data_IF_798064891458
#
_entry.id   IF_798064891458
#
_cell.length_a   1.000
_cell.length_b   1.000
_cell.length_c   1.000
_cell.angle_alpha   90.00
_cell.angle_beta   90.00
_cell.angle_gamma   90.00
#
_symmetry.space_group_name_H-M   'P 1'
#
loop_
_entity.id
_entity.type
_entity.pdbx_description
1 polymer ?
#
# COMPACT_ATOMS: atom_id res chain seq x y z
N UNK A 1 9.79 13.68 6.59
CA UNK A 1 11.03 12.21 7.24
C UNK A 1 12.10 12.41 6.34
N UNK A 2 13.23 11.87 7.23
CA UNK A 2 14.47 11.34 6.32
C UNK A 2 14.73 9.82 6.59
N UNK A 3 15.83 9.07 5.51
CA UNK A 3 16.21 8.18 5.87
C UNK A 3 15.92 7.13 7.15
N UNK A 4 16.77 7.86 7.90
CA UNK A 4 16.95 6.96 9.45
C UNK A 4 15.39 7.03 10.34
N UNK A 5 14.29 8.03 10.31
CA UNK A 5 13.42 8.17 10.56
C UNK A 5 11.99 7.26 9.70
N UNK A 6 12.51 6.91 8.25
CA UNK A 6 12.07 5.74 7.90
C UNK A 6 12.26 4.72 7.91
N UNK A 7 13.62 4.20 7.78
CA UNK A 7 14.31 2.98 8.79
C UNK A 7 13.82 2.60 10.23
N UNK A 8 13.73 3.33 10.86
CA UNK A 8 12.78 3.11 12.35
C UNK A 8 11.43 2.94 12.20
N UNK A 9 11.24 3.49 11.61
CA UNK A 9 9.11 3.01 11.96
C UNK A 9 9.33 2.13 10.79
N UNK A 10 9.75 1.53 9.97
CA UNK A 10 10.12 0.10 8.82
C UNK A 10 10.28 -1.28 9.82
N UNK A 11 11.46 -0.61 10.50
CA UNK A 11 12.06 -1.81 11.80
C UNK A 11 11.01 -2.21 12.91
N UNK A 12 10.35 -0.92 13.44
CA UNK A 12 9.14 -1.35 14.28
C UNK A 12 8.15 -2.08 13.86
N UNK A 13 8.06 -1.67 12.56
CA UNK A 13 6.95 -2.58 11.40
C UNK A 13 5.31 -2.42 11.87
N UNK A 14 4.96 -1.61 13.38
CA UNK A 14 3.61 -1.61 13.71
C UNK A 14 3.41 -0.31 15.03
N UNK A 15 2.22 0.29 15.12
CA UNK A 15 2.80 1.77 16.18
C UNK A 15 0.88 1.15 16.98
N UNK A 16 0.96 1.32 18.21
CA UNK A 16 0.12 2.12 18.84
C UNK A 16 -0.91 3.03 18.45
N UNK A 17 -2.27 3.22 18.18
CA UNK A 17 -2.94 4.47 17.35
C UNK A 17 -4.35 4.08 18.11
N UNK A 18 -5.16 5.47 18.45
CA UNK A 18 -6.30 5.46 18.60
C UNK A 18 -7.20 5.12 17.49
N UNK A 19 -8.20 4.23 18.04
CA UNK A 19 -9.34 3.96 16.96
C UNK A 19 -9.79 5.03 16.24
N UNK A 20 -9.94 5.89 16.63
CA UNK A 20 -10.69 7.20 16.63
C UNK A 20 -9.97 7.83 15.40
N UNK A 21 -8.65 7.83 15.24
CA UNK A 21 -8.28 8.38 14.13
C UNK A 21 -7.94 7.34 12.46
N UNK A 22 -8.80 6.49 13.07
CA UNK A 22 -8.58 5.19 12.30
C UNK A 22 -10.07 5.33 11.95
N UNK A 23 -11.36 5.74 12.40
CA UNK A 23 -12.50 5.68 11.93
C UNK A 23 -12.59 7.36 11.08
N UNK A 24 -12.07 8.08 11.25
CA UNK A 24 -11.97 9.87 10.71
C UNK A 24 -11.37 9.23 9.28
N UNK A 25 -10.23 8.74 9.39
CA UNK A 25 -9.97 8.59 8.08
C UNK A 25 -10.67 7.07 7.14
N UNK A 26 -10.56 7.77 6.00
CA UNK A 26 -11.56 6.27 4.97
C UNK A 26 -10.35 4.89 5.32
N UNK A 27 -9.60 4.84 6.10
CA UNK A 27 -8.34 3.98 6.17
C UNK A 27 -8.82 2.53 6.20
N UNK A 28 -9.48 2.77 7.52
CA UNK A 28 -10.16 1.44 7.96
C UNK A 28 -11.63 0.89 6.48
N UNK A 29 -12.29 1.66 6.05
CA UNK A 29 -13.17 0.99 5.32
C UNK A 29 -12.88 0.12 4.32
N UNK A 30 -11.60 0.37 3.60
CA UNK A 30 -11.09 -0.77 3.49
C UNK A 30 -10.84 -2.35 3.38
N UNK A 31 -10.91 -2.64 5.22
CA UNK A 31 -10.84 -3.96 5.60
C UNK A 31 -9.41 -4.26 5.72
N UNK A 32 -8.86 -5.22 6.44
CA UNK A 32 -7.74 -5.74 6.74
C UNK A 32 -6.92 -5.94 4.77
N UNK A 33 -5.46 -5.89 4.73
CA UNK A 33 -5.49 -6.43 3.53
C UNK A 33 -5.86 -7.56 2.83
N UNK A 34 -6.15 -7.71 1.98
CA UNK A 34 -6.28 -9.17 1.29
C UNK A 34 -5.62 -9.69 0.56
N UNK A 35 -4.45 -8.92 0.09
CA UNK A 35 -3.36 -9.41 -0.70
C UNK A 35 -1.80 -9.07 0.42
N UNK A 36 -0.81 -9.71 -0.59
CA UNK A 36 0.50 -9.66 -0.19
C UNK A 36 0.45 -10.12 0.97
N UNK A 37 1.82 -10.15 1.85
CA UNK A 37 2.49 -10.97 3.07
C UNK A 37 1.52 -10.85 4.09
N UNK A 38 1.29 -9.56 4.16
CA UNK A 38 0.00 -8.67 5.34
C UNK A 38 -1.18 -9.30 5.29
N UNK A 39 -1.55 -10.28 4.41
CA UNK A 39 -2.87 -10.28 4.56
C UNK A 39 -3.78 -10.33 5.62
N UNK A 40 -4.94 -9.88 6.03
CA UNK A 40 -5.57 -10.41 7.69
C UNK A 40 -5.18 -9.40 8.60
N UNK A 41 -4.17 -8.42 8.09
CA UNK A 41 -3.91 -7.69 9.20
C UNK A 41 -4.46 -5.91 9.08
N UNK A 42 -4.60 -5.46 10.19
CA UNK A 42 -5.21 -3.51 9.64
C UNK A 42 -3.94 -3.31 9.90
N UNK A 43 -3.60 -2.48 8.97
CA UNK A 43 -2.68 -1.38 8.76
C UNK A 43 -3.20 0.32 8.04
N UNK A 44 -2.27 1.05 8.89
CA UNK A 44 -2.46 2.27 7.77
C UNK A 44 -1.23 2.81 6.98
N UNK A 45 -1.54 3.65 6.30
CA UNK A 45 0.03 4.79 5.83
C UNK A 45 0.04 5.74 6.66
N UNK A 46 1.59 6.20 6.68
CA UNK A 46 1.91 7.38 7.79
C UNK A 46 2.74 7.64 6.24
N UNK A 47 2.92 9.38 5.75
CA UNK A 47 3.75 10.05 4.78
C UNK A 47 3.93 11.64 5.62
N UNK A 48 4.98 11.63 5.17
CA UNK A 48 5.68 13.12 5.83
C UNK A 48 6.65 13.58 4.82
N UNK A 49 7.01 14.67 4.33
CA UNK A 49 7.90 14.74 3.48
C UNK A 49 8.69 13.96 2.70
N UNK A 50 7.49 14.04 1.42
CA UNK A 50 7.42 13.27 0.35
C UNK A 50 7.51 11.71 0.64
N UNK A 51 7.75 10.56 1.74
CA UNK A 51 7.95 9.43 2.34
C UNK A 51 6.84 9.16 2.44
N UNK A 52 6.52 7.45 2.29
CA UNK A 52 5.56 7.22 2.54
C UNK A 52 6.18 5.32 3.50
N UNK A 53 5.65 4.96 4.58
CA UNK A 53 5.57 3.82 5.45
C UNK A 53 4.33 3.29 5.69
N UNK A 54 3.98 1.59 5.44
CA UNK A 54 2.59 1.06 6.14
C UNK A 54 3.42 0.31 7.54
N UNK A 55 2.08 0.56 8.54
CA UNK A 55 2.26 0.22 9.63
C UNK A 55 0.92 -0.50 10.06
N UNK A 56 1.41 -1.50 10.47
CA UNK A 56 0.98 -2.30 11.59
C UNK A 56 0.26 -1.80 12.37
N UNK A 57 -1.09 -1.62 12.71
CA UNK A 57 -1.96 -1.11 13.58
C UNK A 57 -2.06 -2.48 15.18
N UNK A 58 -1.44 -2.09 15.92
CA UNK A 58 -1.69 -2.60 17.04
C UNK A 58 -2.08 -2.02 18.26
N UNK A 59 -2.80 -2.33 19.03
CA UNK A 59 -3.09 -1.50 21.00
C UNK A 59 -2.44 -2.57 21.38
N UNK A 60 -1.20 -2.12 22.15
CA UNK A 60 -0.27 -2.62 23.05
C UNK A 60 0.27 -1.08 23.80
N UNK A 61 -0.08 -1.13 24.80
CA UNK A 61 0.71 0.09 25.90
C UNK A 61 2.07 -0.18 26.17
N UNK A 62 2.77 -1.24 25.36
CA UNK A 62 4.11 -1.48 25.40
C UNK A 62 5.00 -0.89 24.42
N UNK A 63 4.21 -0.30 23.36
CA UNK A 63 4.44 0.11 21.88
C UNK A 63 5.34 0.40 22.04
N UNK A 64 6.87 0.90 21.05
CA UNK A 64 7.54 1.75 21.03
C UNK A 64 7.58 2.93 20.14
N UNK A 65 6.50 2.80 19.62
CA UNK A 65 5.63 3.57 18.23
C UNK A 65 4.55 3.69 18.67
N UNK A 66 3.79 5.06 18.87
CA UNK A 66 2.39 5.63 19.31
C UNK A 66 2.40 6.75 18.30
N UNK A 67 0.80 6.77 18.01
CA UNK A 67 0.68 7.75 17.36
C UNK A 67 -0.60 8.70 17.75
N UNK A 68 -0.51 9.84 17.82
CA UNK A 68 -1.77 10.92 18.31
C UNK A 68 -2.07 11.85 17.21
N UNK A 69 -3.25 12.44 17.69
CA UNK A 69 -3.31 13.95 16.25
C UNK A 69 -2.67 15.07 16.43
N UNK A 70 -2.39 15.94 15.56
CA UNK A 70 -1.99 17.26 16.00
C UNK A 70 -2.97 18.12 16.43
N UNK A 71 -3.46 18.44 17.74
CA UNK A 71 -4.19 19.33 18.28
C UNK A 71 -4.80 19.27 19.43
N UNK A 72 -4.47 17.94 20.02
CA UNK A 72 -4.50 17.44 21.68
C UNK A 72 -3.21 17.46 22.50
N UNK A 73 -2.66 19.04 22.10
CA UNK A 73 -2.12 19.47 23.17
C UNK A 73 -2.48 20.65 23.29
N UNK A 74 -3.05 20.64 24.67
CA UNK A 74 -3.77 21.82 25.51
C UNK A 74 -4.29 21.30 26.63
N UNK A 75 -4.15 19.80 27.35
CA UNK A 75 -4.70 20.00 28.89
C UNK A 75 -3.73 18.45 29.36
N UNK A 76 -1.87 19.13 29.52
CA UNK A 76 -1.35 19.12 30.67
C UNK A 76 -0.11 19.55 30.21
N UNK A 77 0.43 20.41 31.16
CA UNK A 77 1.46 21.82 30.88
C UNK A 77 2.91 21.10 31.20
N UNK A 78 3.93 21.21 30.11
CA UNK A 78 5.24 21.70 30.50
C UNK A 78 5.37 22.65 29.98
N UNK A 79 6.36 23.96 30.91
CA UNK A 79 6.45 25.29 30.35
C UNK A 79 7.19 25.49 29.58
N UNK A 80 7.00 26.36 28.94
CA UNK A 80 7.77 27.19 27.71
C UNK A 80 9.39 27.67 27.89
N UNK A 81 10.07 27.34 26.96
CA UNK A 81 11.14 28.13 26.79
C UNK A 81 11.91 28.55 25.68
N UNK A 82 11.43 29.97 25.22
CA UNK A 82 11.76 30.84 23.88
C UNK A 82 12.43 30.65 23.10
N UNK A 83 12.32 31.20 21.98
CA UNK A 83 12.98 31.58 20.51
C UNK A 83 14.81 31.44 20.18
N UNK A 84 14.73 31.05 19.25
CA UNK A 84 15.56 31.37 18.43
C UNK A 84 15.75 31.04 16.83
N UNK A 85 14.96 32.26 15.94
CA UNK A 85 15.35 32.84 14.59
C UNK A 85 16.36 31.67 13.94
N UNK A 86 16.60 32.04 12.57
CA UNK A 86 15.80 32.11 11.09
C UNK A 86 16.57 31.72 9.91
N UNK A 87 15.81 31.09 9.07
CA UNK A 87 15.98 31.07 7.70
C UNK A 87 17.12 30.53 6.73
N UNK A 88 17.00 29.61 6.19
CA UNK A 88 16.47 29.02 4.52
C UNK A 88 16.69 28.31 4.07
N UNK A 89 15.74 27.89 2.81
CA UNK A 89 15.80 28.64 1.72
C UNK A 89 16.12 27.66 0.77
N UNK A 90 14.52 26.83 0.48
CA UNK A 90 15.24 26.16 -0.83
C UNK A 90 13.48 25.74 -0.84
N UNK A 91 13.25 26.09 -2.77
CA UNK A 91 12.26 25.91 -3.59
C UNK A 91 11.82 25.08 -3.95
N UNK A 92 10.67 24.05 -3.24
CA UNK A 92 10.29 22.76 -3.95
C UNK A 92 8.94 22.96 -4.00
N UNK A 93 8.50 22.36 -5.57
CA UNK A 93 7.56 22.06 -6.31
C UNK A 93 6.16 21.23 -5.18
N UNK A 94 5.13 22.72 -5.22
CA UNK A 94 4.53 22.31 -3.83
C UNK A 94 3.63 22.24 -4.89
N UNK A 95 3.18 20.74 -5.44
CA UNK A 95 1.73 19.94 -5.53
C UNK A 95 0.92 18.87 -4.77
N UNK A 96 1.26 19.18 -3.55
CA UNK A 96 0.60 18.56 -2.51
C UNK A 96 -1.02 18.80 -2.82
N UNK A 97 -1.75 18.00 -3.26
CA UNK A 97 -3.37 18.19 -3.40
C UNK A 97 -3.69 17.94 -2.02
N UNK A 98 -4.87 18.67 -1.36
CA UNK A 98 -5.23 18.36 -0.08
C UNK A 98 -6.14 17.10 -0.48
N UNK A 99 -5.46 15.89 0.47
CA UNK A 99 -6.05 15.03 -0.10
C UNK A 99 -6.20 14.86 1.61
N UNK A 100 -8.10 14.79 2.12
CA UNK A 100 -7.84 14.92 3.78
C UNK A 100 -7.73 13.72 4.59
N UNK A 101 -6.68 13.73 5.39
CA UNK A 101 -5.76 13.16 5.55
C UNK A 101 -5.74 13.55 7.41
N UNK A 102 -5.66 12.80 8.56
CA UNK A 102 -5.51 13.00 9.71
C UNK A 102 -3.86 13.35 9.68
N UNK A 103 -3.80 14.91 10.19
CA UNK A 103 -1.96 15.26 10.63
C UNK A 103 -1.61 14.77 12.01
N UNK A 104 -0.99 13.98 11.96
CA UNK A 104 -0.85 13.09 13.32
C UNK A 104 0.96 13.27 13.79
N UNK A 105 1.11 13.08 14.96
CA UNK A 105 2.60 12.80 15.27
C UNK A 105 2.95 11.58 16.09
N UNK A 106 4.12 11.03 14.88
CA UNK A 106 3.80 9.88 16.03
C UNK A 106 5.62 9.96 16.60
N UNK A 107 5.55 9.35 18.00
CA UNK A 107 6.59 8.77 19.10
C UNK A 107 6.95 7.75 18.84
N UNK A 108 8.39 7.83 19.31
CA UNK A 108 9.29 6.74 19.39
C UNK A 108 9.74 6.84 20.84
N UNK A 109 9.66 5.37 21.49
CA UNK A 109 9.99 5.46 23.04
C UNK A 109 9.55 7.17 24.02
N UNK A 110 8.09 7.42 23.85
CA UNK A 110 7.95 8.51 24.17
C UNK A 110 8.21 10.03 23.89
N UNK A 111 9.62 9.90 22.92
CA UNK A 111 10.01 11.28 22.17
C UNK A 111 9.01 11.00 21.16
N UNK A 112 8.55 12.45 20.51
CA UNK A 112 8.53 13.31 19.36
C UNK A 112 9.65 12.83 18.49
N UNK A 113 9.18 12.04 17.56
CA UNK A 113 9.58 11.61 16.01
C UNK A 113 9.51 12.16 14.99
N UNK A 114 7.83 11.87 14.38
CA UNK A 114 8.04 12.88 12.85
C UNK A 114 6.44 13.61 13.09
N UNK A 115 6.54 14.47 12.42
CA UNK A 115 4.91 15.06 12.14
C UNK A 115 4.58 14.26 10.51
N UNK A 116 3.37 14.26 10.98
CA UNK A 116 2.97 13.78 9.11
C UNK A 116 1.23 13.36 9.14
N UNK A 117 1.21 12.64 7.84
CA UNK A 117 -0.32 12.67 7.97
C UNK A 117 -0.44 10.87 7.95
N UNK A 118 -1.78 10.51 8.05
CA UNK A 118 -2.19 9.42 7.61
C UNK A 118 -3.28 9.49 6.47
N UNK A 119 -2.68 8.59 5.35
CA UNK A 119 -3.47 8.60 4.21
C UNK A 119 -4.44 7.64 3.79
N UNK A 120 -5.65 7.97 3.63
CA UNK A 120 -6.60 6.50 2.97
C UNK A 120 -5.89 5.65 1.77
N UNK A 121 -5.96 4.99 2.12
CA UNK A 121 -5.83 3.52 0.94
C UNK A 121 -7.24 3.41 0.02
N UNK A 122 -7.09 3.57 -1.15
CA UNK A 122 -8.24 3.40 -2.38
C UNK A 122 -8.49 1.94 -2.37
N UNK A 123 -8.19 1.25 -2.97
CA UNK A 123 -7.60 -0.07 -2.96
C UNK A 123 -6.36 -0.85 -2.39
N UNK A 124 -6.40 -0.70 -0.99
CA UNK A 124 -5.29 -1.77 -0.45
C UNK A 124 -4.23 -1.22 -0.53
N UNK A 125 -4.06 0.43 -1.63
CA UNK A 125 -2.63 1.53 -1.54
C UNK A 125 -3.31 2.75 -1.49
N UNK A 126 -2.62 3.68 -1.39
CA UNK A 126 -2.59 5.16 -1.06
C UNK A 126 -2.61 5.38 -2.83
N UNK A 127 -3.78 5.99 -3.39
CA UNK A 127 -3.83 6.39 -4.88
C UNK A 127 -3.54 5.52 -5.94
N UNK A 128 -3.38 4.26 -5.33
CA UNK A 128 -3.24 2.95 -6.38
C UNK A 128 -4.47 2.07 -6.11
N UNK A 129 -4.37 1.39 -7.21
CA UNK A 129 -6.16 0.61 -7.23
C UNK A 129 -5.41 -0.90 -7.33
N UNK A 130 -5.08 -1.60 -6.32
CA UNK A 130 -4.23 -2.56 -6.09
C UNK A 130 -4.81 -3.94 -6.07
N UNK A 131 -5.10 -4.63 -6.71
CA UNK A 131 -6.44 -5.78 -7.44
C UNK A 131 -5.55 -7.12 -7.56
N UNK A 132 -5.43 -8.13 -6.36
CA UNK A 132 -5.61 -9.46 -6.82
C UNK A 132 -6.64 -10.23 -8.17
N UNK A 133 -6.37 -10.23 -8.60
CA UNK A 133 -7.28 -10.87 -10.02
C UNK A 133 -7.92 -12.55 -9.27
N UNK A 134 -6.78 -13.49 -9.20
CA UNK A 134 -7.46 -14.68 -8.79
C UNK A 134 -6.74 -14.57 -7.20
N UNK A 135 -7.54 -14.91 -6.42
CA UNK A 135 -7.13 -15.53 -4.62
C UNK A 135 -7.20 -17.16 -4.77
N UNK A 136 -6.70 -17.43 -5.63
CA UNK A 136 -6.30 -18.97 -6.34
C UNK A 136 -5.26 -19.18 -6.34
N UNK A 137 -4.06 -20.56 -6.55
CA UNK A 137 -3.30 -20.82 -7.21
C UNK A 137 -2.93 -22.40 -6.82
N UNK A 138 -2.96 -22.66 -8.48
CA UNK A 138 -2.52 -24.27 -8.27
C UNK A 138 -1.24 -24.79 -8.08
N UNK A 139 -0.35 -23.63 -7.78
CA UNK A 139 1.09 -23.73 -6.81
C UNK A 139 1.18 -23.61 -5.30
N UNK A 140 1.95 -24.25 -4.71
CA UNK A 140 1.83 -24.16 -3.44
C UNK A 140 3.15 -23.93 -2.68
N UNK A 141 4.06 -22.62 -3.78
CA UNK A 141 4.81 -21.83 -2.96
C UNK A 141 5.28 -21.97 -1.88
N UNK A 142 6.39 -22.06 -1.12
CA UNK A 142 6.45 -22.78 0.39
C UNK A 142 5.84 -21.10 1.28
N UNK A 143 6.54 -19.89 0.99
CA UNK A 143 6.09 -18.39 1.55
C UNK A 143 4.65 -17.80 1.35
N UNK A 144 3.96 -18.64 0.09
CA UNK A 144 2.81 -17.69 -0.45
C UNK A 144 1.75 -18.12 0.49
N UNK A 145 0.68 -16.95 0.81
CA UNK A 145 -0.59 -17.55 2.13
C UNK A 145 -1.08 -17.87 0.49
N UNK A 146 -1.52 -17.22 -0.76
CA UNK A 146 -2.62 -17.57 -1.97
C UNK A 146 -3.40 -18.77 -1.81
N UNK A 147 -2.92 -19.74 -2.05
CA UNK A 147 -2.86 -21.19 -1.86
C UNK A 147 -4.20 -21.55 -0.51
N UNK A 148 -4.03 -20.86 0.28
CA UNK A 148 -4.36 -21.49 1.40
C UNK A 148 -5.65 -20.40 1.69
N UNK A 149 -5.71 -19.08 1.21
CA UNK A 149 -6.72 -18.41 0.88
C UNK A 149 -8.41 -19.09 0.90
N UNK A 150 -8.16 -20.05 -0.11
CA UNK A 150 -9.87 -20.46 -0.54
C UNK A 150 -10.63 -19.65 -1.37
N UNK A 151 -10.15 -18.40 -1.73
CA UNK A 151 -10.33 -17.41 -2.46
C UNK A 151 -10.95 -17.31 -4.35
N UNK A 152 -11.84 -17.08 -4.67
CA UNK A 152 -11.80 -16.57 -5.94
C UNK A 152 -11.57 -15.86 -6.79
N UNK A 153 -11.61 -16.47 -8.13
CA UNK A 153 -11.39 -14.94 -8.91
C UNK A 153 -12.05 -14.03 -9.10
N UNK A 154 -12.03 -12.91 -9.34
CA UNK A 154 -12.63 -12.00 -9.88
C UNK A 154 -12.92 -11.84 -11.34
N UNK A 155 -14.54 -11.64 -11.28
CA UNK A 155 -14.62 -11.49 -13.08
C UNK A 155 -14.12 -9.74 -13.30
N UNK A 156 -13.66 -9.64 -14.88
CA UNK A 156 -13.59 -8.05 -15.40
C UNK A 156 -14.51 -7.58 -14.89
N UNK A 157 -15.45 -7.64 -15.32
CA UNK A 157 -16.57 -6.36 -14.30
C UNK A 157 -16.20 -6.49 -13.27
N UNK A 158 -15.98 -7.14 -12.66
CA UNK A 158 -16.28 -6.39 -10.88
C UNK A 158 -14.55 -5.82 -10.86
N UNK A 159 -14.29 -6.24 -11.63
CA UNK A 159 -12.65 -5.28 -11.40
C UNK A 159 -12.83 -4.28 -11.95
N UNK A 160 -13.41 -4.06 -13.53
CA UNK A 160 -13.94 -2.81 -13.93
C UNK A 160 -15.05 -1.55 -12.95
N UNK A 161 -15.89 -2.16 -12.04
CA UNK A 161 -16.40 -1.86 -11.42
C UNK A 161 -15.81 -0.96 -9.97
N UNK A 162 -14.70 -2.37 -9.57
CA UNK A 162 -13.65 -1.43 -8.36
C UNK A 162 -12.66 -0.33 -8.97
N UNK A 163 -12.41 -0.16 -10.13
CA UNK A 163 -11.13 0.67 -11.19
C UNK A 163 -12.15 1.80 -11.22
N UNK A 164 -13.72 2.16 -11.60
CA UNK A 164 -14.43 2.83 -11.75
C UNK A 164 -14.60 3.33 -10.14
N UNK A 165 -14.98 2.96 -9.18
CA UNK A 165 -15.01 3.50 -7.96
C UNK A 165 -14.44 4.50 -7.48
N UNK A 166 -13.04 3.74 -7.63
CA UNK A 166 -11.54 4.64 -7.01
C UNK A 166 -11.50 5.34 -8.29
N UNK A 167 -11.57 5.34 -9.13
CA UNK A 167 -11.28 6.95 -10.23
C UNK A 167 -12.13 7.85 -10.50
N UNK A 168 -13.38 7.79 -9.75
CA UNK A 168 -14.63 8.89 -9.31
C UNK A 168 -13.81 9.10 -8.07
N UNK A 169 -12.79 8.64 -7.16
CA UNK A 169 -12.35 9.51 -6.35
C UNK A 169 -11.31 11.02 -6.82
N UNK A 170 -11.29 11.29 -7.71
CA UNK A 170 -10.45 11.74 -8.26
C UNK A 170 -9.28 11.91 -7.68
N UNK A 171 -8.48 10.63 -6.70
CA UNK A 171 -7.36 10.29 -6.45
C UNK A 171 -6.77 9.13 -6.96
N UNK A 172 -7.43 8.70 -7.57
CA UNK A 172 -6.14 7.44 -8.52
C UNK A 172 -5.52 7.86 -9.20
N UNK A 173 -4.23 7.26 -9.50
CA UNK A 173 -3.21 7.90 -9.59
C UNK A 173 -2.32 6.27 -10.92
N UNK A 174 -2.28 5.36 -9.97
CA UNK A 174 -2.59 4.26 -11.07
C UNK A 174 -2.76 2.64 -10.77
N UNK A 175 -2.55 2.04 -11.22
CA UNK A 175 -3.52 0.80 -11.36
C UNK A 175 -2.37 -0.54 -11.61
N UNK A 176 -2.53 -1.88 -10.22
CA UNK A 176 -1.63 -3.04 -10.59
C UNK A 176 -2.63 -4.00 -10.09
N UNK A 177 -2.14 -4.87 -11.07
CA UNK A 177 -2.42 -6.07 -11.12
C UNK A 177 -1.83 -7.30 -10.57
N UNK A 178 -2.01 -8.20 -9.76
CA UNK A 178 -1.44 -9.54 -9.16
C UNK A 178 -2.38 -10.38 -9.74
N UNK A 179 -2.07 -11.25 -9.57
CA UNK A 179 -2.57 -12.78 -9.79
C UNK A 179 -2.12 -13.91 -9.22
N UNK A 180 -2.95 -14.89 -8.52
CA UNK A 180 -2.54 -16.92 -8.43
C UNK A 180 -3.02 -16.95 -10.01
N UNK A 181 -2.91 -17.96 -9.42
CA UNK A 181 -2.89 -19.19 -10.92
C UNK A 181 -4.22 -20.18 -10.90
N UNK A 182 -5.34 -19.83 -11.24
CA UNK A 182 -6.45 -21.11 -10.79
C UNK A 182 -6.29 -22.12 -11.75
N UNK A 183 -5.85 -22.08 -12.93
CA UNK A 183 -5.78 -23.25 -13.85
C UNK A 183 -4.54 -23.18 -14.43
N UNK A 184 -4.43 -22.32 -15.19
CA UNK A 184 -2.70 -22.49 -15.85
C UNK A 184 -2.20 -20.83 -15.58
N UNK A 185 -1.00 -20.90 -16.25
CA UNK A 185 -0.13 -19.98 -16.74
C UNK A 185 -1.14 -19.10 -17.40
N UNK A 186 -1.21 -19.56 -18.67
CA UNK A 186 -1.41 -18.95 -19.47
C UNK A 186 -2.76 -18.41 -20.00
N UNK A 187 -3.86 -19.22 -19.32
CA UNK A 187 -4.76 -18.59 -19.02
C UNK A 187 -5.00 -17.83 -17.75
N UNK A 188 -4.28 -17.51 -17.26
CA UNK A 188 -3.89 -16.49 -16.41
C UNK A 188 -3.45 -15.00 -16.96
N UNK A 189 -2.08 -15.10 -18.17
CA UNK A 189 -1.12 -14.16 -18.53
C UNK A 189 -3.02 -13.72 -19.49
N UNK A 190 -4.12 -14.17 -19.93
CA UNK A 190 -4.54 -14.14 -21.35
C UNK A 190 -5.96 -13.12 -20.27
N UNK A 191 -6.50 -13.53 -19.17
CA UNK A 191 -7.66 -13.07 -18.55
C UNK A 191 -6.96 -11.11 -18.01
N UNK A 192 -5.23 -11.14 -17.84
CA UNK A 192 -4.83 -10.59 -16.91
C UNK A 192 -4.44 -9.32 -18.52
N UNK A 193 -4.02 -9.62 -19.88
CA UNK A 193 -3.94 -8.72 -20.69
C UNK A 193 -5.49 -8.65 -21.28
N UNK A 194 -6.35 -9.13 -21.25
CA UNK A 194 -7.34 -8.63 -21.62
C UNK A 194 -8.49 -7.72 -20.78
N UNK A 195 -7.92 -7.65 -19.56
CA UNK A 195 -8.18 -7.52 -17.88
C UNK A 195 -7.64 -5.37 -18.64
N UNK A 196 -6.21 -5.51 -18.43
CA UNK A 196 -5.54 -4.67 -18.79
C UNK A 196 -6.00 -3.66 -20.35
N UNK A 197 -6.41 -4.03 -21.19
CA UNK A 197 -6.77 -3.11 -22.68
C UNK A 197 -7.70 -2.62 -21.93
N UNK A 198 -8.73 -3.07 -21.09
CA UNK A 198 -10.38 -2.60 -21.01
C UNK A 198 -9.96 -1.26 -20.07
N UNK A 199 -8.93 -1.77 -19.36
CA UNK A 199 -8.58 -0.31 -18.41
C UNK A 199 -7.87 0.57 -18.90
N UNK A 200 -7.32 0.22 -19.76
CA UNK A 200 -6.62 1.17 -20.54
C UNK A 200 -7.00 3.01 -21.21
N UNK A 201 -8.88 2.67 -20.81
CA UNK A 201 -9.47 3.94 -20.74
C UNK A 201 -9.45 5.11 -19.84
N UNK A 202 -8.60 4.89 -19.09
CA UNK A 202 -8.44 5.53 -17.09
C UNK A 202 -7.61 6.24 -17.72
N UNK A 203 -6.53 6.06 -18.55
CA UNK A 203 -5.13 7.09 -19.01
C UNK A 203 -4.84 7.07 -18.03
N UNK A 204 -4.06 5.79 -17.49
CA UNK A 204 -3.25 5.97 -16.25
C UNK A 204 -2.49 4.79 -16.34
N UNK A 205 -1.24 4.79 -15.99
CA UNK A 205 -0.18 3.76 -15.53
C UNK A 205 -0.51 2.05 -14.97
N UNK A 206 -0.39 1.41 -15.54
CA UNK A 206 -0.88 0.00 -15.35
C UNK A 206 0.42 -0.91 -15.19
N UNK A 207 0.46 -1.62 -14.38
CA UNK A 207 1.70 -2.75 -13.46
C UNK A 207 1.06 -3.93 -13.43
N UNK A 208 1.86 -4.93 -13.73
CA UNK A 208 0.70 -6.19 -13.72
C UNK A 208 2.04 -7.31 -13.29
N UNK A 209 1.36 -7.72 -12.14
CA UNK A 209 2.83 -9.45 -11.79
C UNK A 209 1.71 -10.54 -11.66
N UNK A 210 2.15 -11.35 -12.34
CA UNK A 210 1.43 -12.65 -13.45
C UNK A 210 2.56 -13.70 -13.44
N UNK A 211 2.62 -14.71 -13.17
CA UNK A 211 4.00 -15.39 -13.42
C UNK A 211 3.97 -15.77 -14.98
N UNK A 212 5.11 -15.79 -15.10
CA UNK A 212 5.47 -15.78 -16.48
C UNK A 212 5.55 -16.40 -17.18
N UNK A 213 4.63 -16.90 -18.75
CA UNK A 213 4.99 -17.21 -20.12
C UNK A 213 5.79 -16.64 -20.78
N UNK A 214 6.25 -18.21 -21.97
CA UNK A 214 7.08 -17.37 -23.16
C UNK A 214 6.76 -15.91 -23.52
N UNK A 215 5.70 -15.91 -23.82
CA UNK A 215 5.30 -14.52 -24.44
C UNK A 215 4.91 -13.62 -23.17
N UNK A 216 4.22 -13.84 -22.12
CA UNK A 216 3.46 -13.43 -21.45
C UNK A 216 3.99 -11.32 -21.07
N UNK A 217 5.63 -11.14 -21.40
CA UNK A 217 5.77 -9.81 -21.24
C UNK A 217 5.64 -9.02 -22.45
N UNK A 218 5.50 -9.49 -23.96
CA UNK A 218 5.05 -8.77 -25.06
C UNK A 218 3.69 -9.04 -24.95
N UNK A 219 2.99 -9.73 -24.44
CA UNK A 219 1.41 -9.60 -24.68
C UNK A 219 1.06 -8.55 -23.66
N UNK A 220 1.60 -8.48 -22.63
CA UNK A 220 1.11 -7.11 -21.63
C UNK A 220 1.74 -5.69 -21.94
N UNK A 221 2.72 -5.81 -22.33
CA UNK A 221 3.37 -4.86 -23.38
C UNK A 221 2.47 -4.40 -24.18
N UNK A 222 1.48 -5.22 -25.10
CA UNK A 222 1.02 -4.70 -26.23
C UNK A 222 -0.64 -4.45 -26.06
N UNK A 223 -0.86 -4.80 -24.75
CA UNK A 223 -2.10 -4.59 -24.16
C UNK A 223 -2.66 -3.03 -23.20
N UNK A 224 -1.04 -2.46 -23.38
CA UNK A 224 -1.01 -1.03 -22.51
C UNK A 224 -0.63 -0.86 -21.36
N UNK A 225 0.15 -2.65 -20.86
CA UNK A 225 1.02 -2.59 -18.69
C UNK A 225 2.01 -1.55 -19.61
N UNK A 226 2.58 -0.98 -18.79
CA UNK A 226 3.62 -0.23 -18.97
C UNK A 226 4.98 -0.23 -17.52
N UNK A 227 4.48 -1.24 -16.55
CA UNK A 227 5.59 -1.97 -16.09
C UNK A 227 5.13 -3.48 -15.63
N UNK A 228 5.97 -4.68 -15.69
CA UNK A 228 5.74 -5.88 -15.71
C UNK A 228 6.79 -6.39 -14.50
N UNK A 229 6.16 -7.14 -13.37
CA UNK A 229 6.97 -7.62 -12.40
C UNK A 229 6.56 -9.13 -12.38
N UNK A 230 7.65 -10.13 -12.53
CA UNK A 230 8.41 -11.12 -11.62
C UNK A 230 8.78 -11.10 -10.26
N UNK A 231 8.53 -12.34 -9.28
CA UNK A 231 9.14 -11.89 -8.33
C UNK A 231 9.85 -13.59 -8.55
N UNK A 232 11.31 -13.20 -8.47
CA UNK A 232 12.08 -14.78 -8.60
C UNK A 232 12.34 -15.04 -6.43
N UNK A 233 11.67 -14.29 -6.08
CA UNK A 233 11.89 -14.30 -4.37
C UNK A 233 13.61 -14.38 -4.05
N UNK A 234 14.58 -15.92 -4.13
CA UNK A 234 15.78 -15.34 -4.14
C UNK A 234 16.55 -15.70 -5.18
N UNK A 235 17.66 -15.53 -5.77
CA UNK A 235 18.56 -15.65 -6.53
C UNK A 235 19.57 -17.09 -6.61
N UNK A 236 19.38 -17.46 -4.89
CA UNK A 236 19.95 -18.91 -4.98
C UNK A 236 19.34 -20.22 -5.17
N UNK A 237 19.88 -21.06 -6.20
CA UNK A 237 18.99 -22.05 -6.51
C UNK A 237 18.79 -23.12 -5.86
N UNK A 238 19.53 -23.18 -4.60
CA UNK A 238 19.15 -24.08 -4.35
C UNK A 238 18.16 -24.08 -3.31
N UNK A 239 17.76 -22.72 -2.66
CA UNK A 239 16.66 -22.43 -2.00
C UNK A 239 15.59 -22.33 -2.89
N UNK A 240 15.82 -21.46 -4.34
CA UNK A 240 14.75 -21.45 -5.41
C UNK A 240 14.44 -22.72 -5.45
N UNK A 241 14.97 -24.39 -5.88
CA UNK A 241 14.31 -25.51 -6.04
C UNK A 241 13.60 -26.24 -4.99
N UNK A 242 13.58 -25.48 -3.85
CA UNK A 242 12.72 -25.79 -2.36
C UNK A 242 11.60 -24.89 -2.09
N UNK A 243 11.50 -23.99 -2.78
CA UNK A 243 10.46 -22.65 -2.93
C UNK A 243 9.21 -22.86 -3.38
#
# INVERSE_FOLDING_TARGET
MDARIKAILIAEGSADIEPELLSTSQTLASGPSTAGPGAGVGSFFFSSGGHRVRLEYRRDPDATLTVRRIGEEAADGVMHLADAKQAAGVVGDTRAADVGGDDVIIFYKGRELVRGRIEPALIHCPEQAYITLSKSCIFDCTFCPVPKLGGRTKTADEVRRMVDDAYRTGNLRAISITSGIERSPGEEVTRAVDLVKSLTKYNLPIGVSVYPTEDSSIRLKEAGAVEIKYNVETMDREIFGRV
#
